data_IF_343322774064
#
_entry.id   IF_343322774064
#
_cell.length_a   1.000
_cell.length_b   1.000
_cell.length_c   1.000
_cell.angle_alpha   90.00
_cell.angle_beta   90.00
_cell.angle_gamma   90.00
#
_symmetry.space_group_name_H-M   'P 1'
#
loop_
_entity.id
_entity.type
_entity.pdbx_description
1 polymer ?
#
# COMPACT_ATOMS: atom_id res chain seq x y z
N UNK A 1 9.37 4.77 2.89
CA UNK A 1 8.03 4.13 3.21
C UNK A 1 6.94 4.85 2.27
N UNK A 2 6.21 3.76 2.37
CA UNK A 2 4.60 3.29 1.62
C UNK A 2 3.64 3.00 1.86
N UNK A 3 2.30 2.94 1.33
CA UNK A 3 1.08 1.78 1.43
C UNK A 3 1.09 1.33 0.48
N UNK A 4 0.10 0.25 0.71
CA UNK A 4 0.11 -0.58 -0.66
C UNK A 4 -1.81 -1.12 -0.74
N UNK A 5 -2.11 -1.13 -1.64
CA UNK A 5 -3.85 -1.28 -1.99
C UNK A 5 -3.31 -2.72 -2.27
N UNK A 6 -3.86 -3.34 -1.74
CA UNK A 6 -4.33 -5.31 -2.05
C UNK A 6 -5.93 -5.11 -2.95
N UNK A 7 -4.99 -5.52 -4.23
CA UNK A 7 -6.43 -6.25 -5.22
C UNK A 7 -6.17 -7.59 -4.87
N UNK A 8 -7.53 -8.04 -5.37
CA UNK A 8 -7.78 -9.29 -5.60
C UNK A 8 -7.38 -10.64 -6.14
N UNK A 9 -6.01 -10.09 -6.98
CA UNK A 9 -4.89 -10.84 -7.63
C UNK A 9 -3.46 -11.42 -6.66
N UNK A 10 -3.77 -10.09 -5.56
CA UNK A 10 -2.57 -10.76 -4.76
C UNK A 10 -3.05 -11.55 -3.79
N UNK A 11 -4.09 -12.14 -4.00
CA UNK A 11 -4.73 -13.08 -1.85
C UNK A 11 -3.69 -14.27 -2.88
N UNK A 12 -3.23 -14.93 -3.76
CA UNK A 12 -1.69 -15.90 -3.75
C UNK A 12 -0.96 -15.28 -3.11
N UNK A 13 0.14 -16.62 -2.87
CA UNK A 13 1.98 -16.32 -2.65
C UNK A 13 2.46 -15.68 -4.06
N UNK A 14 2.98 -14.49 -4.20
CA UNK A 14 4.01 -14.44 -5.45
C UNK A 14 5.38 -14.12 -4.95
N UNK A 15 6.09 -14.74 -5.46
CA UNK A 15 7.53 -14.16 -5.21
C UNK A 15 8.08 -13.21 -4.93
N UNK A 16 7.97 -11.75 -6.13
CA UNK A 16 8.29 -11.05 -6.73
C UNK A 16 7.71 -10.18 -5.69
N UNK A 17 6.31 -10.03 -4.66
CA UNK A 17 5.74 -9.30 -3.99
C UNK A 17 6.37 -9.67 -2.37
N UNK A 18 6.72 -10.90 -2.34
CA UNK A 18 7.17 -11.42 -1.04
C UNK A 18 8.94 -11.08 -0.66
N UNK A 19 9.48 -10.70 -1.98
CA UNK A 19 10.74 -10.49 -2.07
C UNK A 19 10.85 -9.12 -2.32
N UNK A 20 9.18 -8.14 -2.59
CA UNK A 20 9.87 -6.88 -2.58
C UNK A 20 9.66 -6.38 -1.10
N UNK A 21 8.38 -6.69 -0.43
CA UNK A 21 8.11 -6.63 0.81
C UNK A 21 8.88 -6.71 1.71
N UNK A 22 9.96 -8.01 1.67
CA UNK A 22 10.98 -8.44 2.93
C UNK A 22 12.06 -7.29 2.79
N UNK A 23 12.47 -7.22 1.21
CA UNK A 23 13.72 -6.35 1.23
C UNK A 23 13.45 -4.97 1.66
N UNK A 24 12.51 -4.27 1.28
CA UNK A 24 11.74 -3.12 1.48
C UNK A 24 11.70 -2.75 3.42
N UNK A 25 11.54 -4.00 4.04
CA UNK A 25 11.69 -4.24 5.58
C UNK A 25 12.82 -3.92 5.91
N UNK A 26 13.43 -4.62 5.25
CA UNK A 26 15.05 -5.19 5.93
C UNK A 26 15.81 -3.96 5.62
N UNK A 27 15.29 -2.99 4.56
CA UNK A 27 15.84 -1.18 4.29
C UNK A 27 15.51 -0.58 4.65
N UNK A 28 14.69 -0.92 6.13
CA UNK A 28 14.05 -0.01 7.23
C UNK A 28 12.87 0.80 6.81
N UNK A 29 12.37 0.49 5.78
CA UNK A 29 11.05 1.45 5.23
C UNK A 29 9.75 0.85 6.00
N UNK A 30 9.01 1.13 6.10
CA UNK A 30 7.87 0.96 7.28
C UNK A 30 6.33 0.84 6.20
N UNK A 31 5.98 -0.50 6.33
CA UNK A 31 5.00 -0.98 5.41
C UNK A 31 3.62 -1.09 5.92
N UNK A 32 2.48 -0.21 4.89
CA UNK A 32 1.31 -0.76 5.66
C UNK A 32 0.19 -0.89 4.45
N UNK A 33 -1.18 -1.77 4.65
CA UNK A 33 -2.10 -1.74 3.87
C UNK A 33 -3.00 -0.93 3.51
N UNK A 34 -3.42 -0.24 2.55
CA UNK A 34 -5.22 0.10 3.12
C UNK A 34 -5.85 -0.31 1.79
N UNK A 35 -7.01 -0.50 1.96
CA UNK A 35 -8.19 -0.91 1.26
C UNK A 35 -9.31 -0.68 0.82
N UNK A 36 -10.43 -0.61 0.34
CA UNK A 36 -11.70 -0.37 0.57
C UNK A 36 -12.56 -1.58 0.83
N UNK A 37 -11.72 -2.73 0.93
CA UNK A 37 -12.80 -3.87 1.40
C UNK A 37 -13.26 -4.18 2.75
N UNK A 38 -13.65 -5.22 3.39
CA UNK A 38 -14.13 -4.93 4.68
C UNK A 38 -13.00 -5.42 5.37
N UNK A 39 -12.92 -5.13 6.74
CA UNK A 39 -11.71 -5.74 7.63
C UNK A 39 -11.20 -7.23 7.72
N UNK A 40 -12.30 -8.28 7.27
CA UNK A 40 -12.32 -9.59 7.48
C UNK A 40 -11.80 -10.10 5.80
N UNK A 41 -12.01 -9.57 4.88
CA UNK A 41 -11.55 -9.92 3.13
C UNK A 41 -10.21 -9.21 3.16
N UNK A 42 -9.92 -8.29 3.84
CA UNK A 42 -8.44 -7.58 3.74
C UNK A 42 -7.39 -8.95 4.82
N UNK A 43 -7.73 -9.03 5.82
CA UNK A 43 -7.17 -10.15 6.99
C UNK A 43 -6.75 -11.45 6.25
N UNK A 44 -8.02 -11.79 5.40
CA UNK A 44 -7.96 -13.36 4.77
C UNK A 44 -6.91 -12.84 3.69
N UNK A 45 -7.14 -11.86 2.62
CA UNK A 45 -6.54 -12.32 2.16
C UNK A 45 -4.62 -11.60 2.02
N UNK A 46 -4.35 -10.73 3.08
CA UNK A 46 -2.73 -10.48 3.29
C UNK A 46 -2.27 -11.80 3.67
N UNK A 47 -3.28 -12.51 4.94
CA UNK A 47 -3.15 -14.04 5.09
C UNK A 47 -2.47 -15.17 3.89
N UNK A 48 -3.69 -15.56 2.98
CA UNK A 48 -3.15 -16.28 1.81
C UNK A 48 -1.98 -15.53 0.98
N UNK A 49 -1.90 -14.54 0.90
CA UNK A 49 -0.53 -14.09 0.13
C UNK A 49 0.59 -13.80 0.60
N UNK A 50 0.60 -14.06 2.45
CA UNK A 50 1.82 -14.24 3.23
C UNK A 50 2.41 -12.53 3.74
N UNK A 51 1.76 -11.94 2.69
CA UNK A 51 1.78 -10.44 2.76
C UNK A 51 1.77 -9.62 4.36
N UNK A 52 1.00 -10.48 5.36
CA UNK A 52 0.72 -10.26 6.56
C UNK A 52 2.32 -10.05 7.76
N UNK A 53 2.84 -10.67 7.03
CA UNK A 53 4.37 -11.07 7.83
C UNK A 53 5.11 -9.31 7.76
N UNK A 54 5.03 -8.53 6.96
CA UNK A 54 5.61 -7.96 6.29
C UNK A 54 5.05 -6.40 6.48
N UNK A 55 4.05 -6.49 6.92
CA UNK A 55 3.12 -4.50 7.38
C UNK A 55 2.88 -4.82 8.76
N UNK A 56 3.08 -3.90 9.35
CA UNK A 56 3.04 -3.06 10.41
C UNK A 56 1.58 -2.97 10.81
N UNK A 57 0.70 -2.53 9.92
CA UNK A 57 -1.07 -2.62 9.81
C UNK A 57 -1.79 -2.66 8.68
N UNK A 58 -2.87 -2.95 8.94
CA UNK A 58 -4.20 -2.74 7.48
C UNK A 58 -5.15 -1.61 7.90
N UNK A 59 -5.22 -0.52 7.45
CA UNK A 59 -6.80 -0.11 7.20
C UNK A 59 -8.38 -0.92 6.18
N UNK A 60 -9.14 -1.12 6.43
CA UNK A 60 -10.35 -1.10 5.63
C UNK A 60 -10.71 -0.55 5.87
N UNK A 61 -12.59 -0.56 4.89
CA UNK A 61 -13.25 0.30 4.62
C UNK A 61 -14.43 0.90 6.05
N UNK A 62 -14.09 -0.43 6.90
CA UNK A 62 -14.13 -0.26 8.50
C UNK A 62 -13.74 0.67 9.44
N UNK A 63 -12.59 0.84 9.09
CA UNK A 63 -11.58 1.69 9.41
C UNK A 63 -11.61 3.33 9.29
N UNK A 64 -12.54 3.77 8.22
CA UNK A 64 -12.88 5.06 8.21
C UNK A 64 -14.36 5.07 7.82
N UNK A 65 -14.39 6.86 7.46
CA UNK A 65 -16.26 7.37 7.80
C UNK A 65 -16.85 7.33 6.33
N UNK A 66 -15.75 7.60 5.03
CA UNK A 66 -15.70 8.24 4.21
C UNK A 66 -14.41 6.91 3.21
N UNK A 67 -14.59 6.06 2.26
CA UNK A 67 -13.90 5.20 1.42
C UNK A 67 -13.26 5.90 0.47
N UNK A 68 -11.82 5.07 -0.41
CA UNK A 68 -11.52 5.72 -1.50
C UNK A 68 -12.38 6.05 -2.69
N UNK A 69 -13.13 7.24 -3.35
CA UNK A 69 -11.31 8.00 -3.54
C UNK A 69 -11.22 8.92 -2.90
N UNK A 70 -11.88 9.08 -0.96
CA UNK A 70 -11.96 10.02 -0.60
C UNK A 70 -10.53 10.14 0.68
N UNK A 71 -9.45 10.83 0.68
CA UNK A 71 -8.23 10.73 1.09
C UNK A 71 -8.28 10.00 2.54
N UNK A 72 -9.41 9.85 3.11
CA UNK A 72 -9.18 9.68 4.73
C UNK A 72 -8.49 8.39 5.10
N UNK A 73 -8.51 7.22 4.30
CA UNK A 73 -7.91 5.84 4.43
C UNK A 73 -5.99 6.16 4.57
N UNK A 74 -5.76 6.75 3.34
CA UNK A 74 -4.40 7.74 3.44
C UNK A 74 -4.25 8.26 4.18
N UNK A 75 -4.78 9.02 4.58
CA UNK A 75 -4.67 10.17 6.05
C UNK A 75 -4.18 9.74 7.20
N UNK A 76 -5.13 8.63 7.23
CA UNK A 76 -5.42 8.21 8.65
C UNK A 76 -3.88 6.88 8.33
N UNK A 77 -3.19 6.23 7.53
CA UNK A 77 -2.16 5.57 7.21
C UNK A 77 -1.01 6.18 7.74
N UNK A 78 -0.35 7.91 7.23
CA UNK A 78 -0.12 8.55 6.85
C UNK A 78 0.40 8.59 8.44
N UNK A 79 -0.76 9.24 9.20
CA UNK A 79 -0.72 9.57 10.21
C UNK A 79 -0.18 8.31 11.53
N UNK A 80 -0.68 7.34 11.08
CA UNK A 80 -0.39 6.17 12.13
C UNK A 80 0.99 5.88 11.75
N UNK A 81 1.92 5.80 10.93
CA UNK A 81 2.62 5.69 10.20
C UNK A 81 3.77 6.62 11.27
N UNK A 82 3.31 7.95 11.93
CA UNK A 82 4.06 8.89 12.17
C UNK A 82 4.86 9.74 11.05
N UNK A 83 4.05 9.41 10.10
CA UNK A 83 5.05 10.78 8.51
C UNK A 83 4.67 11.69 8.46
N UNK A 84 5.52 12.36 7.54
CA UNK A 84 4.71 13.47 6.68
C UNK A 84 4.11 12.86 5.12
N UNK A 85 3.08 13.34 4.65
CA UNK A 85 2.93 12.50 3.17
C UNK A 85 3.92 12.64 2.10
N UNK A 86 4.94 13.81 2.49
CA UNK A 86 5.94 14.01 1.57
C UNK A 86 6.90 12.81 1.40
N UNK A 87 6.97 11.73 2.68
CA UNK A 87 7.50 10.69 3.30
C UNK A 87 6.94 9.41 2.66
N UNK A 88 5.63 9.38 2.15
CA UNK A 88 4.89 8.72 1.78
C UNK A 88 4.86 8.03 0.52
N UNK A 89 5.15 6.68 -0.26
CA UNK A 89 4.83 6.06 -1.83
C UNK A 89 3.55 5.22 -1.44
N UNK A 90 2.54 5.39 -2.05
CA UNK A 90 1.18 5.03 -2.04
C UNK A 90 1.30 4.15 -3.50
N UNK A 91 1.31 2.61 -3.20
CA UNK A 91 1.35 1.90 -5.26
C UNK A 91 0.03 2.14 -5.29
N UNK A 92 -0.84 2.09 -6.09
CA UNK A 92 -2.01 2.01 -6.34
C UNK A 92 -2.62 1.47 -7.78
N UNK A 93 -3.69 0.66 -8.78
CA UNK A 93 -3.38 -0.03 -9.79
C UNK A 93 -4.81 0.88 -9.85
N UNK A 94 -6.22 1.11 -8.93
CA UNK A 94 -7.25 1.56 -8.92
C UNK A 94 -7.48 3.10 -9.30
N UNK A 95 -8.11 3.54 -10.10
CA UNK A 95 -8.55 5.18 -10.27
C UNK A 95 -9.06 5.38 -8.66
N UNK A 96 -9.78 5.10 -7.85
CA UNK A 96 -10.16 5.53 -6.58
C UNK A 96 -9.01 5.69 -5.64
N UNK A 97 -8.53 4.54 -6.00
CA UNK A 97 -6.96 4.74 -5.05
C UNK A 97 -6.09 6.01 -5.34
N UNK A 98 -6.04 5.86 -6.76
CA UNK A 98 -4.92 7.04 -7.13
C UNK A 98 -5.60 8.55 -6.41
N UNK A 99 -6.60 8.76 -7.12
CA UNK A 99 -7.16 9.82 -6.59
C UNK A 99 -7.48 10.11 -5.03
N UNK A 100 -7.46 8.75 -4.53
CA UNK A 100 -7.36 9.23 -2.50
C UNK A 100 -5.61 9.35 -2.39
N UNK A 101 -4.99 8.57 -3.16
CA UNK A 101 -3.33 9.24 -2.59
C UNK A 101 -3.01 10.34 -3.02
N UNK A 102 -3.59 10.68 -4.21
CA UNK A 102 -3.20 11.96 -4.64
C UNK A 102 -3.75 13.54 -3.74
N UNK A 103 -4.94 13.09 -3.20
CA UNK A 103 -5.59 13.86 -2.52
C UNK A 103 -5.05 13.93 -0.87
N UNK A 104 -4.50 13.10 -0.84
CA UNK A 104 -3.66 12.41 0.88
C UNK A 104 -2.23 13.82 0.73
N UNK A 105 -2.00 13.86 -0.86
CA UNK A 105 -0.29 14.30 -0.45
C UNK A 105 0.56 13.40 -0.81
N UNK A 106 0.34 12.51 -0.85
CA UNK A 106 1.56 11.51 -0.91
C UNK A 106 2.03 11.17 -2.79
N UNK A 107 3.29 10.85 -2.20
CA UNK A 107 3.75 10.27 -3.73
C UNK A 107 2.88 8.95 -4.20
N UNK A 108 3.20 8.86 -5.51
CA UNK A 108 2.02 7.71 -5.88
C UNK A 108 3.48 6.94 -7.24
N UNK A 109 3.37 5.85 -7.11
CA UNK A 109 3.47 4.57 -8.34
C UNK A 109 2.31 3.99 -8.59
N UNK A 110 1.68 4.52 -9.59
CA UNK A 110 0.82 3.82 -10.47
C UNK A 110 1.32 2.73 -11.04
N UNK A 111 0.78 1.52 -11.17
CA UNK A 111 0.59 0.28 -11.44
C UNK A 111 -0.49 -0.25 -12.37
N UNK A 112 -0.21 -0.72 -13.48
CA UNK A 112 -1.09 -1.59 -14.73
C UNK A 112 -1.73 -2.43 -14.01
N UNK A 113 -0.92 -3.29 -13.23
CA UNK A 113 -1.11 -4.98 -12.87
C UNK A 113 -0.24 -4.93 -11.61
N UNK A 114 -0.64 -5.98 -10.86
CA UNK A 114 0.09 -6.48 -9.87
C UNK A 114 1.51 -6.83 -10.53
N UNK A 115 1.18 -7.67 -11.40
CA UNK A 115 2.75 -7.98 -12.10
C UNK A 115 3.79 -6.91 -12.15
N UNK A 116 3.57 -5.59 -11.77
CA UNK A 116 4.60 -4.65 -11.66
C UNK A 116 4.28 -3.84 -10.39
N UNK A 117 3.95 -4.49 -9.60
CA UNK A 117 4.77 -4.72 -7.92
C UNK A 117 5.88 -5.22 -7.68
N UNK A 118 6.89 -4.65 -8.08
CA UNK A 118 8.23 -5.39 -7.87
C UNK A 118 9.27 -4.44 -7.12
N UNK A 119 10.34 -4.55 -6.52
CA UNK A 119 11.22 -3.88 -5.65
C UNK A 119 11.86 -3.05 -7.00
N UNK A 120 12.39 -3.56 -7.80
CA UNK A 120 12.98 -2.76 -8.90
C UNK A 120 11.92 -1.43 -9.05
N UNK A 121 10.65 -1.65 -9.48
CA UNK A 121 9.52 -0.65 -9.77
C UNK A 121 9.38 0.26 -8.54
N UNK A 122 9.17 -0.06 -7.58
CA UNK A 122 8.97 0.69 -6.29
C UNK A 122 10.79 1.43 -6.21
N UNK A 123 11.89 1.06 -6.13
CA UNK A 123 12.88 1.43 -5.51
C UNK A 123 13.36 2.43 -6.46
N UNK A 124 12.91 2.17 -7.30
CA UNK A 124 12.98 3.38 -8.66
C UNK A 124 12.37 4.50 -8.43
N UNK A 125 11.25 4.30 -8.31
CA UNK A 125 10.41 5.50 -7.94
C UNK A 125 10.83 6.25 -6.41
N UNK A 126 11.00 5.42 -5.39
CA UNK A 126 11.33 6.33 -4.51
C UNK A 126 12.94 7.24 -4.68
N UNK A 127 13.99 6.71 -5.73
CA UNK A 127 15.13 7.01 -6.21
C UNK A 127 14.98 8.48 -6.74
N UNK A 128 13.84 8.56 -7.67
CA UNK A 128 13.08 9.81 -8.00
C UNK A 128 12.03 10.91 -7.91
N UNK A 129 12.21 10.56 -6.14
CA UNK A 129 11.58 11.54 -5.64
C UNK A 129 12.42 12.56 -4.97
N UNK A 130 12.55 14.01 -5.41
CA UNK A 130 13.35 14.38 -5.74
C UNK A 130 12.72 15.72 -4.44
#
# INVERSE_FOLDING_TARGET
>A
EYTMSIAEDMCQPNKEHLYALARLRREGYHLAVASNAIRKSVAVLLTKSELIHFVEFFLSNQDVSKPKPDPEIYDSAIQRLGLLPSQCLVVEDNINGITSAKAAGAHLLEVDTVHDVTYDNIINRINNLA
#
